data_IF_229828376293
#
_entry.id   IF_229828376293
#
_cell.length_a   1.000
_cell.length_b   1.000
_cell.length_c   1.000
_cell.angle_alpha   90.00
_cell.angle_beta   90.00
_cell.angle_gamma   90.00
#
_symmetry.space_group_name_H-M   'P 1'
#
loop_
_entity.id
_entity.type
_entity.pdbx_description
1 polymer ?
#
# COMPACT_ATOMS: atom_id res chain seq x y z
N UNK A 1 9.22 8.79 2.10
CA UNK A 1 10.10 7.87 1.09
C UNK A 1 8.31 7.31 0.52
N UNK A 2 7.14 6.72 0.77
CA UNK A 2 6.02 6.47 0.49
C UNK A 2 5.53 7.44 -0.85
N UNK A 3 6.17 8.57 -1.36
CA UNK A 3 6.21 9.31 -2.53
C UNK A 3 6.94 8.58 -3.22
N UNK A 4 7.86 8.25 -3.23
CA UNK A 4 8.65 7.73 -4.23
C UNK A 4 8.45 6.38 -4.49
N UNK A 5 8.20 5.29 -3.72
CA UNK A 5 7.60 4.54 -3.85
C UNK A 5 6.10 4.38 -4.86
N UNK A 6 5.24 4.71 -4.44
CA UNK A 6 3.94 5.35 -5.59
C UNK A 6 4.58 6.18 -6.70
N UNK A 7 5.43 6.88 -6.82
CA UNK A 7 5.92 8.12 -8.02
C UNK A 7 6.22 6.60 -9.22
N UNK A 8 7.05 5.33 -8.48
CA UNK A 8 7.71 4.23 -9.07
C UNK A 8 6.55 4.19 -9.63
N UNK A 9 5.58 3.23 -9.22
CA UNK A 9 4.32 2.43 -9.46
C UNK A 9 3.85 3.34 -10.46
N UNK A 10 3.38 4.42 -9.97
CA UNK A 10 2.52 4.73 -10.92
C UNK A 10 3.34 4.60 -12.60
N UNK A 11 4.45 5.02 -12.33
CA UNK A 11 5.14 5.51 -13.85
C UNK A 11 5.57 4.05 -14.53
N UNK A 12 5.41 2.83 -13.90
CA UNK A 12 5.45 1.46 -14.41
C UNK A 12 4.98 1.48 -15.99
N UNK A 13 5.74 0.81 -16.85
CA UNK A 13 4.98 -0.02 -18.01
C UNK A 13 3.84 -0.88 -17.84
N UNK A 14 4.03 -1.27 -16.79
CA UNK A 14 2.95 -2.67 -17.02
C UNK A 14 1.39 -1.65 -15.95
N UNK A 15 0.49 -1.97 -16.09
CA UNK A 15 -0.70 -0.77 -15.41
C UNK A 15 -1.81 -1.70 -14.95
N UNK A 16 -1.54 -3.11 -14.96
CA UNK A 16 -3.14 -3.57 -14.90
C UNK A 16 -2.09 -4.66 -13.18
N UNK A 17 -2.29 -3.64 -12.21
CA UNK A 17 -2.13 -3.89 -10.87
C UNK A 17 -2.77 -3.76 -10.11
N UNK A 18 -2.82 -3.56 -8.42
CA UNK A 18 -3.94 -3.04 -7.73
C UNK A 18 -2.52 -3.05 -7.13
N UNK A 19 -2.69 -1.89 -5.64
CA UNK A 19 -1.35 -1.55 -5.02
C UNK A 19 -2.51 -1.68 -3.52
N UNK A 20 -2.04 -2.23 -2.85
CA UNK A 20 -2.47 -2.25 -1.13
C UNK A 20 -1.73 -2.04 -0.08
N UNK A 21 -2.03 -0.66 0.46
CA UNK A 21 -1.28 -0.01 1.55
C UNK A 21 -1.85 -0.03 2.78
N UNK A 22 -1.04 -0.74 3.45
CA UNK A 22 -1.58 -0.99 4.75
C UNK A 22 -0.60 -0.50 5.79
N UNK A 23 -1.58 0.48 6.40
CA UNK A 23 -1.05 1.20 7.85
C UNK A 23 -1.52 0.66 8.64
N UNK A 24 0.34 0.04 9.25
CA UNK A 24 0.09 -0.76 10.63
C UNK A 24 0.28 0.07 11.88
N UNK A 25 -0.42 0.83 12.04
CA UNK A 25 -0.77 1.80 13.32
C UNK A 25 0.43 2.93 13.31
N UNK A 26 0.34 3.29 12.59
CA UNK A 26 1.79 5.02 12.59
C UNK A 26 1.00 5.94 12.85
N UNK A 27 1.36 6.77 13.47
CA UNK A 27 0.71 7.97 14.39
C UNK A 27 1.57 9.39 13.85
N UNK A 28 1.94 9.03 12.73
CA UNK A 28 2.38 10.62 12.26
C UNK A 28 1.52 10.81 11.22
N UNK A 29 1.35 11.47 10.02
CA UNK A 29 0.86 11.94 8.83
C UNK A 29 0.45 10.99 7.83
N UNK A 30 1.08 9.74 8.08
CA UNK A 30 1.33 8.77 6.96
C UNK A 30 0.08 8.11 6.81
N UNK A 31 -1.04 8.03 7.58
CA UNK A 31 -2.27 6.98 7.41
C UNK A 31 -2.77 8.18 6.39
N UNK A 32 -3.22 9.67 6.42
CA UNK A 32 -3.70 10.76 5.74
C UNK A 32 -3.55 10.63 4.42
N UNK A 33 -1.64 10.31 4.32
CA UNK A 33 -0.91 10.26 3.15
C UNK A 33 -1.88 9.25 2.37
N UNK A 34 -1.85 8.13 3.34
CA UNK A 34 -2.84 6.78 1.88
C UNK A 34 -3.69 7.28 1.46
N UNK A 35 -4.48 7.44 2.75
CA UNK A 35 -6.05 8.33 1.38
C UNK A 35 -5.98 8.93 0.91
N UNK A 36 -5.13 9.94 0.78
CA UNK A 36 -5.17 10.41 -0.33
C UNK A 36 -4.32 9.82 -1.69
N UNK A 37 -3.40 8.90 -1.91
CA UNK A 37 -3.47 7.75 -2.84
C UNK A 37 -4.67 7.08 -3.27
N UNK A 38 -5.10 6.85 -1.92
CA UNK A 38 -6.74 6.07 -2.30
C UNK A 38 -7.81 6.84 -3.17
N UNK A 39 -8.01 7.86 -3.07
CA UNK A 39 -8.78 8.64 -3.64
C UNK A 39 -7.84 9.16 -5.03
N UNK A 40 -6.88 9.41 -5.06
CA UNK A 40 -6.29 9.51 -6.28
C UNK A 40 -6.44 8.88 -7.89
N UNK A 41 -6.04 7.36 -6.73
CA UNK A 41 -5.97 6.56 -8.18
C UNK A 41 -6.90 5.31 -7.60
N UNK A 42 -7.82 4.66 -8.48
CA UNK A 42 -9.05 3.38 -8.61
C UNK A 42 -8.27 2.14 -8.11
N UNK A 43 -6.67 2.14 -9.04
CA UNK A 43 -6.16 0.86 -8.05
C UNK A 43 -5.30 0.52 -6.60
N UNK A 44 -5.68 1.63 -6.45
CA UNK A 44 -4.68 1.89 -4.94
C UNK A 44 -6.20 1.83 -3.58
N UNK A 45 -6.26 0.63 -2.50
CA UNK A 45 -6.52 0.33 -1.67
C UNK A 45 -5.46 0.76 -0.42
N UNK A 46 -6.30 1.35 0.37
CA UNK A 46 -5.71 1.19 2.03
C UNK A 46 -6.65 0.87 3.35
N UNK A 47 -5.85 0.47 4.06
CA UNK A 47 -6.06 -0.51 4.94
C UNK A 47 -5.74 0.31 6.23
N UNK A 48 -6.17 0.29 7.50
CA UNK A 48 -5.44 0.65 8.76
C UNK A 48 -5.88 -0.31 9.77
N UNK A 49 -4.43 -0.87 10.34
CA UNK A 49 -4.79 -1.68 11.35
C UNK A 49 -4.00 -1.54 12.60
N UNK A 50 -4.71 -2.03 13.87
CA UNK A 50 -3.38 -1.58 15.10
C UNK A 50 -2.05 -2.59 15.01
N UNK A 51 -0.83 -1.94 15.20
CA UNK A 51 0.11 -2.29 15.22
C UNK A 51 0.45 -3.11 15.43
N UNK A 52 1.18 -4.31 14.55
CA UNK A 52 1.00 -5.76 14.27
C UNK A 52 2.47 -6.42 13.89
N UNK A 53 3.39 -5.36 13.39
CA UNK A 53 4.51 -5.30 12.83
C UNK A 53 4.53 -5.69 11.20
N UNK A 54 5.85 -5.57 10.95
CA UNK A 54 6.30 -5.86 9.60
C UNK A 54 5.19 -7.13 8.84
N UNK A 55 5.69 -8.23 9.72
CA UNK A 55 5.11 -9.69 8.81
C UNK A 55 3.38 -9.81 9.08
N UNK A 56 3.25 -9.17 9.86
CA UNK A 56 1.41 -8.94 9.96
C UNK A 56 0.76 -8.11 9.49
N UNK A 57 1.52 -7.22 8.76
CA UNK A 57 0.93 -6.45 8.29
C UNK A 57 1.05 -6.68 6.59
N UNK A 58 2.27 -7.45 5.81
CA UNK A 58 2.08 -8.28 5.37
C UNK A 58 1.17 -9.33 4.56
N UNK A 59 1.12 -10.40 5.84
CA UNK A 59 -0.09 -11.44 5.85
C UNK A 59 -1.26 -10.97 5.91
N UNK A 60 -1.60 -9.46 6.29
CA UNK A 60 -3.08 -8.89 6.28
C UNK A 60 -3.30 -8.12 4.82
N UNK A 61 -2.30 -7.86 3.91
CA UNK A 61 -2.56 -7.22 2.77
C UNK A 61 -2.22 -8.47 1.52
N UNK A 62 -1.92 -9.64 1.90
CA UNK A 62 -1.84 -10.64 1.16
C UNK A 62 -3.09 -11.54 1.20
N UNK A 63 -4.18 -11.06 2.28
CA UNK A 63 -5.68 -10.85 2.68
C UNK A 63 -6.83 -10.79 1.81
N UNK A 64 -6.27 -9.52 1.66
CA UNK A 64 -6.61 -8.44 0.66
C UNK A 64 -6.56 -8.18 -0.64
N UNK A 65 -5.40 -9.34 -1.24
CA UNK A 65 -5.28 -9.57 -2.77
C UNK A 65 -6.22 -9.97 -3.14
N UNK A 66 -6.51 -9.74 -4.61
CA UNK A 66 -7.25 -10.51 -5.42
C UNK A 66 -6.52 -11.17 -6.98
N UNK A 67 -5.47 -10.09 -6.70
CA UNK A 67 -4.20 -10.67 -8.62
C UNK A 67 -4.02 -11.79 -7.91
N UNK A 68 -3.70 -12.35 -8.86
CA UNK A 68 -3.08 -14.06 -8.90
C UNK A 68 -1.43 -13.59 -8.56
N UNK A 69 -0.68 -12.75 -8.62
CA UNK A 69 0.50 -12.75 -8.25
C UNK A 69 0.34 -11.63 -7.31
N UNK A 70 1.48 -11.60 -6.38
CA UNK A 70 2.10 -10.70 -4.77
C UNK A 70 3.61 -9.94 -5.15
N UNK A 71 3.82 -8.90 -5.03
CA UNK A 71 5.07 -8.57 -4.96
C UNK A 71 4.55 -7.27 -3.62
N UNK A 72 6.06 -7.70 -2.96
CA UNK A 72 6.06 -6.87 -1.67
C UNK A 72 7.07 -5.68 -1.93
N UNK A 73 6.80 -4.53 -1.54
CA UNK A 73 7.69 -3.40 -1.61
C UNK A 73 7.51 -2.83 -0.55
N UNK A 74 8.84 -2.52 0.09
CA UNK A 74 8.81 -1.75 0.98
C UNK A 74 9.27 -0.20 0.51
N UNK A 75 8.94 0.80 1.35
CA UNK A 75 8.90 2.26 0.83
C UNK A 75 10.08 3.06 1.44
N UNK A 76 10.96 2.59 1.91
CA UNK A 76 12.19 3.13 2.06
C UNK A 76 13.35 3.46 1.56
#
# INVERSE_FOLDING_TARGET
>A
YLHFAMDSLIKQTYQNFEVILVNDGSTDNSPQLCEEYAKQYENVSVFHKENGGLSDARNFGVSKASSDWIFFLDPD
#
